data_IF_717033855982
#
_entry.id   IF_717033855982
#
_cell.length_a   1.000
_cell.length_b   1.000
_cell.length_c   1.000
_cell.angle_alpha   90.00
_cell.angle_beta   90.00
_cell.angle_gamma   90.00
#
_symmetry.space_group_name_H-M   'P 1'
#
loop_
_entity.id
_entity.type
_entity.pdbx_description
1 polymer ?
#
# COMPACT_ATOMS: atom_id res chain seq x y z
N UNK A 1 -13.57 -23.08 17.54
CA UNK A 1 -12.50 -22.69 16.79
C UNK A 1 -12.64 -21.15 17.02
N UNK A 2 -11.44 -20.13 17.92
CA UNK A 2 -11.36 -18.94 18.42
C UNK A 2 -11.59 -18.37 17.24
N UNK A 3 -12.06 -17.40 16.72
CA UNK A 3 -12.13 -16.48 15.48
C UNK A 3 -10.54 -16.02 15.39
N UNK A 4 -10.22 -15.97 13.94
CA UNK A 4 -8.49 -15.44 14.25
C UNK A 4 -8.51 -14.10 14.67
N UNK A 5 -7.77 -13.59 14.69
CA UNK A 5 -7.43 -12.57 15.57
C UNK A 5 -7.45 -11.51 14.34
N UNK A 6 -8.07 -10.14 14.30
CA UNK A 6 -8.65 -9.56 13.05
C UNK A 6 -6.71 -8.72 12.95
N UNK A 7 -6.94 -8.70 11.13
CA UNK A 7 -6.28 -8.36 10.44
C UNK A 7 -5.56 -6.77 10.98
N UNK A 8 -3.78 -6.39 10.90
CA UNK A 8 -4.02 -4.69 11.10
C UNK A 8 -3.89 -4.09 9.91
N UNK A 9 -4.66 -3.03 10.31
CA UNK A 9 -4.41 -1.99 8.73
C UNK A 9 -3.91 -0.90 8.86
N UNK A 10 -2.82 -0.41 7.52
CA UNK A 10 -2.52 1.17 8.06
C UNK A 10 -2.55 1.53 6.51
N UNK A 11 -3.24 2.91 6.71
CA UNK A 11 -3.23 3.81 5.48
C UNK A 11 -1.80 4.02 4.96
N UNK A 12 -1.40 4.10 3.79
CA UNK A 12 0.17 3.76 3.58
C UNK A 12 0.14 4.90 2.07
N UNK A 13 1.00 6.16 2.44
CA UNK A 13 0.61 7.08 1.15
C UNK A 13 2.74 7.44 0.78
N UNK A 14 3.27 6.41 1.76
CA UNK A 14 4.66 6.35 1.45
C UNK A 14 5.59 7.45 2.41
N UNK A 15 4.35 8.41 3.21
CA UNK A 15 5.62 9.39 3.61
C UNK A 15 6.10 8.83 4.78
N UNK A 16 7.26 9.48 5.14
CA UNK A 16 7.64 9.24 6.51
C UNK A 16 7.06 8.40 7.78
N UNK A 17 5.90 8.99 7.64
CA UNK A 17 4.88 8.99 8.61
C UNK A 17 4.12 7.52 8.69
N UNK A 18 3.96 7.56 7.62
CA UNK A 18 3.42 6.33 7.30
C UNK A 18 3.91 5.17 7.26
N UNK A 19 5.46 5.08 6.80
CA UNK A 19 6.45 4.23 6.86
C UNK A 19 6.65 3.98 8.44
N UNK A 20 6.32 4.99 9.39
CA UNK A 20 6.67 4.58 10.92
C UNK A 20 5.38 4.14 11.45
N UNK A 21 4.63 4.41 10.63
CA UNK A 21 3.01 3.56 11.61
C UNK A 21 3.25 2.05 10.79
N UNK A 22 3.81 1.79 9.54
CA UNK A 22 4.23 0.64 8.82
C UNK A 22 4.93 -0.05 10.08
N UNK A 23 5.77 0.71 10.29
CA UNK A 23 7.39 -0.41 10.97
C UNK A 23 6.47 -0.79 12.41
N UNK A 24 5.49 0.17 12.87
CA UNK A 24 4.63 -0.50 14.30
C UNK A 24 4.01 -1.48 14.04
N UNK A 25 3.10 -0.90 13.26
CA UNK A 25 2.37 -2.48 12.79
C UNK A 25 3.02 -3.62 12.70
N UNK A 26 4.17 -3.70 11.85
CA UNK A 26 5.13 -4.95 12.08
C UNK A 26 5.37 -5.42 13.33
N UNK A 27 5.74 -4.61 14.16
CA UNK A 27 6.43 -5.23 15.67
C UNK A 27 4.43 -5.81 16.01
N UNK A 28 3.46 -5.04 16.29
CA UNK A 28 2.00 -5.43 16.81
C UNK A 28 1.80 -6.72 15.77
N UNK A 29 1.80 -6.95 15.02
CA UNK A 29 1.62 -8.33 14.42
C UNK A 29 2.37 -9.38 14.51
N UNK A 30 3.49 -9.23 15.00
CA UNK A 30 4.57 -10.05 15.15
C UNK A 30 4.17 -10.95 16.61
N UNK A 31 3.61 -9.69 17.63
CA UNK A 31 2.95 -10.40 18.94
C UNK A 31 1.70 -10.91 18.37
N UNK A 32 1.20 -11.80 17.74
CA UNK A 32 -0.12 -11.74 17.44
C UNK A 32 -0.28 -12.70 16.17
N UNK A 33 0.61 -14.20 16.58
CA UNK A 33 0.63 -15.49 15.51
C UNK A 33 -0.59 -15.24 14.63
N UNK A 34 -1.02 -15.43 13.33
CA UNK A 34 -1.82 -15.42 12.59
C UNK A 34 -1.92 -14.45 11.77
N UNK A 35 -2.28 -13.26 12.34
CA UNK A 35 -2.67 -12.01 12.06
C UNK A 35 -1.78 -11.21 10.85
N UNK A 36 -2.26 -10.75 9.66
CA UNK A 36 -2.07 -10.16 8.43
C UNK A 36 -1.93 -8.78 9.02
N UNK A 37 -1.03 -8.29 8.17
CA UNK A 37 -0.63 -6.70 7.96
C UNK A 37 -1.29 -6.16 6.69
N UNK A 38 -2.53 -5.67 6.74
CA UNK A 38 -2.67 -4.85 5.03
C UNK A 38 -1.95 -3.18 5.40
N UNK A 39 -1.30 -2.84 3.71
CA UNK A 39 -1.32 -2.03 3.63
C UNK A 39 -2.40 -1.01 2.55
N UNK A 40 -2.73 0.11 2.62
CA UNK A 40 -4.09 0.79 2.06
C UNK A 40 -3.50 1.80 1.81
N UNK A 41 -2.73 2.06 0.45
CA UNK A 41 -3.00 2.93 -0.38
C UNK A 41 -4.17 3.53 -0.93
N UNK A 42 -4.74 4.76 -0.42
CA UNK A 42 -5.89 5.39 -0.73
C UNK A 42 -5.35 6.67 -2.21
N UNK A 43 -6.22 6.52 -3.18
CA UNK A 43 -5.67 7.72 -4.64
C UNK A 43 -7.02 8.36 -5.31
N UNK A 44 -6.73 9.38 -5.01
CA UNK A 44 -7.36 10.11 -6.09
C UNK A 44 -6.44 10.82 -7.54
N UNK A 45 -7.76 10.72 -8.66
CA UNK A 45 -6.69 10.65 -10.19
C UNK A 45 -5.68 12.12 -9.68
N UNK A 46 -4.79 12.06 -10.22
CA UNK A 46 -3.89 13.08 -10.10
C UNK A 46 -4.69 14.18 -11.23
N UNK A 47 -4.24 15.54 -11.22
CA UNK A 47 -4.49 16.10 -12.57
C UNK A 47 -3.70 15.91 -13.92
N UNK A 48 -4.30 15.77 -14.44
CA UNK A 48 -4.01 15.14 -16.34
C UNK A 48 -3.35 16.67 -16.83
N UNK A 49 -2.42 16.33 -16.99
CA UNK A 49 -2.51 17.90 -18.00
C UNK A 49 -2.52 17.48 -19.13
N UNK A 50 -3.77 17.49 -20.19
CA UNK A 50 -4.11 16.82 -21.44
C UNK A 50 -3.58 18.10 -22.36
N UNK A 51 -2.96 19.09 -21.84
CA UNK A 51 -2.78 20.27 -22.90
C UNK A 51 -1.11 19.89 -23.77
N UNK A 52 -0.92 19.54 -25.18
CA UNK A 52 0.21 19.33 -25.58
C UNK A 52 0.96 18.12 -25.68
N UNK A 53 0.11 16.93 -24.72
CA UNK A 53 1.10 15.90 -24.61
C UNK A 53 0.45 15.03 -25.47
N UNK A 54 1.64 14.05 -26.19
CA UNK A 54 1.11 13.28 -27.08
C UNK A 54 0.16 12.00 -26.71
N UNK A 55 0.71 11.89 -24.74
CA UNK A 55 0.23 10.59 -24.21
C UNK A 55 -1.71 11.25 -24.11
N UNK A 56 -2.32 9.73 -24.64
CA UNK A 56 -3.65 10.33 -24.09
C UNK A 56 -3.76 10.23 -22.20
N UNK A 57 -5.13 10.47 -21.87
CA UNK A 57 -5.31 10.81 -20.30
C UNK A 57 -5.25 9.44 -20.24
N UNK A 58 -5.56 8.00 -20.73
CA UNK A 58 -5.77 6.31 -20.70
C UNK A 58 -4.34 6.49 -19.91
N UNK A 59 -3.72 6.02 -20.68
CA UNK A 59 -1.55 6.24 -20.75
C UNK A 59 -1.30 6.70 -19.27
N UNK A 60 -1.87 8.14 -19.39
CA UNK A 60 -1.46 9.10 -18.25
C UNK A 60 -1.74 7.90 -16.80
N UNK A 61 -2.98 7.58 -16.72
CA UNK A 61 -4.04 7.02 -15.96
C UNK A 61 -3.13 5.83 -15.70
N UNK A 62 -2.83 4.82 -16.22
CA UNK A 62 -2.29 3.81 -16.50
C UNK A 62 -0.68 3.80 -15.66
N UNK A 63 -0.06 5.00 -16.44
CA UNK A 63 1.30 5.25 -15.73
C UNK A 63 1.63 5.59 -14.35
N UNK A 64 0.19 6.19 -14.32
CA UNK A 64 0.56 6.72 -12.49
C UNK A 64 -0.09 5.14 -11.62
N UNK A 65 -1.16 4.20 -12.25
CA UNK A 65 -0.93 3.42 -11.05
C UNK A 65 -0.06 2.21 -11.52
N UNK A 66 0.27 2.17 -12.64
CA UNK A 66 1.84 1.40 -12.17
C UNK A 66 2.83 1.95 -11.64
N UNK A 67 3.06 2.95 -11.32
CA UNK A 67 3.85 3.28 -10.23
C UNK A 67 3.80 3.72 -9.19
N UNK A 68 2.65 3.54 -9.12
CA UNK A 68 1.66 3.20 -7.35
C UNK A 68 1.61 1.91 -6.91
N UNK A 69 1.44 1.08 -7.69
CA UNK A 69 1.35 -0.07 -7.76
C UNK A 69 2.73 -0.80 -6.78
N UNK A 70 3.62 -0.23 -8.15
CA UNK A 70 5.77 -0.61 -7.66
C UNK A 70 5.80 -0.30 -6.43
N UNK A 71 5.59 1.03 -6.08
CA UNK A 71 5.71 1.66 -4.82
C UNK A 71 5.15 0.84 -3.73
N UNK A 72 4.04 0.33 -3.54
CA UNK A 72 2.96 -0.48 -2.24
C UNK A 72 3.67 -2.02 -2.54
N UNK A 73 3.98 -1.99 -3.80
CA UNK A 73 4.88 -3.50 -3.39
C UNK A 73 6.18 -3.20 -3.09
N UNK A 74 7.03 -2.47 -3.46
CA UNK A 74 8.19 -2.09 -2.63
C UNK A 74 7.92 -2.10 -1.14
N UNK A 75 7.28 -1.56 -0.96
CA UNK A 75 6.45 -1.69 0.90
C UNK A 75 6.02 -2.46 1.23
N UNK A 76 5.65 -3.37 0.63
CA UNK A 76 5.09 -4.95 1.47
C UNK A 76 6.80 -5.69 1.31
N UNK A 77 7.62 -5.26 0.61
CA UNK A 77 8.27 -6.43 0.33
C UNK A 77 9.76 -6.01 1.28
N UNK A 78 9.82 -5.05 1.63
CA UNK A 78 10.19 -4.17 3.19
C UNK A 78 9.72 -4.64 4.24
N UNK A 79 8.70 -4.66 4.15
CA UNK A 79 7.80 -5.01 5.53
C UNK A 79 7.71 -6.33 5.94
N UNK A 80 7.53 -7.53 4.73
CA UNK A 80 6.95 -8.73 4.89
C UNK A 80 8.37 -9.77 5.47
N UNK A 81 9.39 -8.88 5.90
CA UNK A 81 10.93 -9.67 6.36
C UNK A 81 10.27 -10.66 8.15
N UNK A 82 11.40 -11.68 7.69
CA UNK A 82 10.99 -12.57 8.76
C UNK A 82 9.59 -13.36 8.41
N UNK A 83 9.41 -13.56 7.16
CA UNK A 83 8.07 -14.27 7.24
C UNK A 83 6.43 -13.49 7.51
N UNK A 84 6.65 -12.54 7.76
CA UNK A 84 5.10 -11.55 8.22
C UNK A 84 4.81 -11.68 6.67
N UNK A 85 3.34 -11.79 6.61
CA UNK A 85 2.39 -11.55 5.83
C UNK A 85 1.79 -10.27 5.80
N UNK A 86 2.10 -9.96 4.26
CA UNK A 86 1.47 -8.32 4.34
C UNK A 86 1.21 -8.62 2.91
N UNK A 87 -0.43 -8.00 3.17
CA UNK A 87 -0.98 -7.70 1.83
C UNK A 87 -1.16 -5.99 1.72
N UNK A 88 -1.19 -5.97 -0.05
CA UNK A 88 -1.54 -4.69 0.22
C UNK A 88 -2.92 -4.31 -1.00
N UNK A 89 -3.06 -3.23 -0.96
CA UNK A 89 -4.39 -2.64 -1.33
C UNK A 89 -4.31 -1.20 -2.39
N UNK A 90 -4.67 -1.00 -3.38
CA UNK A 90 -4.37 0.36 -3.85
C UNK A 90 -5.96 0.36 -4.29
N UNK A 91 -6.98 1.84 -3.82
CA UNK A 91 -8.02 2.16 -3.88
C UNK A 91 -8.04 3.14 -4.38
N UNK A 92 -8.62 3.03 -5.65
CA UNK A 92 -9.50 4.52 -6.35
C UNK A 92 -11.04 5.19 -5.13
N UNK A 93 -10.81 6.14 -5.34
CA UNK A 93 -12.12 7.13 -4.89
C UNK A 93 -12.58 8.22 -5.31
#
# INVERSE_FOLDING_TARGET
>A
MSPGLPPVLVGYDGSPDAERAAAWAVAAVRERPGTVLHLVRAQTLPPLPLGGSERTAAEVLAAHEASERQALEAARDRFATGGLAVEIHLRRF
#
